data_IF_261199169646
#
_entry.id   IF_261199169646
#
_cell.length_a   1.000
_cell.length_b   1.000
_cell.length_c   1.000
_cell.angle_alpha   90.00
_cell.angle_beta   90.00
_cell.angle_gamma   90.00
#
_symmetry.space_group_name_H-M   'P 1'
#
loop_
_entity.id
_entity.type
_entity.pdbx_description
1 polymer ?
#
# COMPACT_ATOMS: atom_id res chain seq x y z
N UNK A 1 -34.97 -37.47 6.21
CA UNK A 1 -33.63 -36.72 5.55
C UNK A 1 -33.64 -35.76 6.73
N UNK A 2 -32.50 -35.06 7.09
CA UNK A 2 -32.20 -33.91 7.89
C UNK A 2 -31.33 -33.23 7.27
N UNK A 3 -31.62 -31.73 7.38
CA UNK A 3 -30.93 -30.55 6.61
C UNK A 3 -30.87 -29.48 7.94
N UNK A 4 -29.66 -28.69 8.19
CA UNK A 4 -29.53 -27.89 8.98
C UNK A 4 -28.59 -26.66 8.49
N UNK A 5 -28.48 -25.32 8.82
CA UNK A 5 -27.23 -24.55 8.61
C UNK A 5 -26.09 -24.25 9.80
N UNK A 6 -26.59 -25.43 10.89
CA UNK A 6 -25.72 -25.65 11.82
C UNK A 6 -24.89 -27.33 11.45
N UNK A 7 -24.23 -27.39 11.79
CA UNK A 7 -23.35 -29.18 11.16
C UNK A 7 -23.30 -29.88 12.32
N UNK A 8 -23.79 -29.67 13.71
CA UNK A 8 -24.17 -30.53 14.75
C UNK A 8 -25.73 -31.26 14.51
N UNK A 9 -26.16 -30.47 14.02
CA UNK A 9 -28.20 -31.14 13.87
C UNK A 9 -28.71 -31.13 15.00
N UNK A 10 -28.06 -30.38 15.87
CA UNK A 10 -29.01 -30.07 17.12
C UNK A 10 -30.49 -29.31 17.25
N UNK A 11 -30.60 -29.03 16.07
CA UNK A 11 -32.02 -28.74 16.56
C UNK A 11 -32.38 -28.13 14.40
N UNK A 12 -32.50 -29.49 13.95
CA UNK A 12 -32.61 -29.27 12.30
C UNK A 12 -33.77 -28.33 11.82
N UNK A 13 -33.26 -27.37 11.05
CA UNK A 13 -34.26 -26.46 9.97
C UNK A 13 -35.22 -27.61 9.20
N UNK A 14 -34.54 -28.90 9.01
CA UNK A 14 -35.74 -29.98 8.42
C UNK A 14 -35.46 -31.29 9.25
N UNK A 15 -36.10 -31.99 9.64
CA UNK A 15 -36.14 -33.86 9.77
C UNK A 15 -37.56 -34.15 9.72
N UNK A 16 -37.31 -34.88 8.60
CA UNK A 16 -38.74 -35.25 8.67
C UNK A 16 -38.32 -36.78 7.02
N UNK A 17 -39.42 -37.96 7.34
CA UNK A 17 -39.67 -39.23 6.45
C UNK A 17 -39.82 -38.40 4.81
N UNK A 18 -39.02 -38.37 3.60
CA UNK A 18 -39.26 -38.33 2.28
C UNK A 18 -39.62 -39.28 1.38
N UNK A 19 -40.17 -40.42 2.16
CA UNK A 19 -40.91 -41.68 1.14
C UNK A 19 -39.54 -42.41 0.67
N UNK A 20 -39.79 -43.09 -0.03
CA UNK A 20 -39.22 -44.39 -0.41
C UNK A 20 -38.80 -43.67 -2.29
N UNK A 21 -37.48 -43.33 -1.81
CA UNK A 21 -36.72 -42.12 -2.89
C UNK A 21 -35.48 -42.32 -2.90
N UNK A 22 -35.12 -42.33 -3.95
CA UNK A 22 -33.55 -42.78 -4.74
C UNK A 22 -32.66 -40.69 -4.44
N UNK A 23 -33.12 -40.16 -4.38
CA UNK A 23 -33.19 -38.40 -4.49
C UNK A 23 -34.11 -37.18 -3.66
N UNK A 24 -33.68 -36.70 -3.56
CA UNK A 24 -34.91 -35.35 -2.82
C UNK A 24 -34.17 -33.99 -3.43
N UNK A 25 -35.24 -33.19 -3.43
CA UNK A 25 -34.71 -31.92 -4.01
C UNK A 25 -35.49 -31.09 -2.20
N UNK A 26 -34.38 -30.26 -1.65
CA UNK A 26 -34.77 -29.30 -0.74
C UNK A 26 -34.52 -27.62 -1.06
N UNK A 27 -35.26 -26.61 -0.72
CA UNK A 27 -35.08 -25.21 -0.83
C UNK A 27 -34.59 -24.94 0.12
N UNK A 28 -33.48 -24.07 0.22
CA UNK A 28 -33.22 -23.54 1.81
C UNK A 28 -33.73 -22.08 1.64
N UNK A 29 -34.30 -21.49 3.09
CA UNK A 29 -34.78 -20.30 2.79
C UNK A 29 -33.75 -18.83 3.28
N UNK A 30 -32.48 -19.32 3.30
CA UNK A 30 -31.93 -18.45 3.64
C UNK A 30 -30.14 -18.54 3.05
N UNK A 31 -29.58 -17.58 3.08
CA UNK A 31 -28.03 -17.45 2.70
C UNK A 31 -27.07 -18.27 3.81
N UNK A 32 -25.73 -19.01 3.63
CA UNK A 32 -25.37 -19.59 4.30
C UNK A 32 -24.69 -21.47 3.83
N UNK A 33 -24.44 -21.67 5.01
CA UNK A 33 -23.40 -22.57 4.79
C UNK A 33 -24.77 -24.16 5.27
N UNK A 34 -25.39 -25.20 4.26
CA UNK A 34 -26.09 -25.80 4.73
C UNK A 34 -25.64 -27.42 5.04
N UNK A 35 -26.00 -28.06 5.99
CA UNK A 35 -25.43 -29.76 6.29
C UNK A 35 -27.15 -30.36 5.53
N UNK A 36 -26.31 -31.10 4.91
CA UNK A 36 -27.37 -32.70 4.80
C UNK A 36 -26.87 -34.07 5.17
N UNK A 37 -27.82 -34.99 5.67
CA UNK A 37 -27.38 -36.24 5.66
C UNK A 37 -28.80 -36.87 5.71
N UNK A 38 -29.02 -38.27 5.32
CA UNK A 38 -29.91 -38.98 5.17
C UNK A 38 -29.84 -40.40 5.67
N UNK A 39 -30.93 -41.05 6.01
CA UNK A 39 -31.01 -42.53 7.01
C UNK A 39 -32.17 -43.50 6.10
N UNK A 40 -31.62 -44.32 6.25
CA UNK A 40 -32.75 -45.80 5.74
C UNK A 40 -33.61 -46.08 6.50
N UNK A 41 -34.95 -46.34 6.33
CA UNK A 41 -35.76 -47.16 7.35
C UNK A 41 -35.89 -48.51 6.94
N UNK A 42 -35.93 -49.23 7.63
CA UNK A 42 -36.21 -50.57 7.29
C UNK A 42 -37.80 -50.75 7.23
N UNK A 43 -38.41 -52.00 6.35
CA UNK A 43 -39.72 -52.22 6.80
C UNK A 43 -40.44 -52.48 8.14
N UNK A 44 -39.65 -52.66 9.12
CA UNK A 44 -39.52 -52.53 10.71
C UNK A 44 -39.79 -51.59 11.24
N UNK A 45 -39.84 -50.17 10.30
CA UNK A 45 -39.80 -49.15 10.75
C UNK A 45 -38.58 -48.76 11.84
N UNK A 46 -37.17 -49.28 11.72
CA UNK A 46 -36.60 -49.15 12.49
C UNK A 46 -35.27 -48.32 11.34
N UNK A 47 -34.69 -47.09 12.35
CA UNK A 47 -33.70 -46.35 11.39
C UNK A 47 -32.39 -46.70 10.88
N UNK A 48 -31.87 -46.93 10.33
CA UNK A 48 -30.72 -47.10 10.27
C UNK A 48 -29.45 -45.80 10.82
N UNK A 49 -28.34 -46.04 10.52
CA UNK A 49 -27.07 -44.73 11.01
C UNK A 49 -27.72 -43.85 9.73
N UNK A 50 -27.25 -42.88 10.46
CA UNK A 50 -27.14 -41.39 9.02
C UNK A 50 -25.91 -41.60 8.42
N UNK A 51 -26.18 -41.20 6.94
CA UNK A 51 -24.76 -41.17 6.03
C UNK A 51 -23.98 -40.40 6.52
N UNK A 52 -23.02 -39.95 5.83
CA UNK A 52 -21.90 -38.95 5.98
C UNK A 52 -22.89 -37.98 5.71
N UNK A 53 -22.33 -36.03 6.20
CA UNK A 53 -22.62 -35.17 5.84
C UNK A 53 -22.13 -34.54 4.46
N UNK A 54 -23.28 -34.18 3.46
CA UNK A 54 -22.87 -32.85 2.65
C UNK A 54 -22.80 -31.51 3.04
N UNK A 55 -22.48 -30.74 2.40
CA UNK A 55 -22.25 -29.56 2.51
C UNK A 55 -22.49 -28.64 1.52
N UNK A 56 -23.15 -27.75 1.50
CA UNK A 56 -23.34 -26.75 0.49
C UNK A 56 -23.42 -25.65 0.77
N UNK A 57 -22.90 -24.25 0.14
CA UNK A 57 -23.05 -22.62 0.55
C UNK A 57 -24.46 -22.44 -0.57
N UNK A 58 -25.20 -21.83 0.07
CA UNK A 58 -26.41 -21.06 -0.36
C UNK A 58 -25.69 -19.73 -0.40
N UNK A 59 -26.13 -18.46 -1.71
CA UNK A 59 -26.40 -17.75 -1.96
C UNK A 59 -27.57 -17.09 -2.72
N UNK A 60 -28.02 -16.11 -2.63
CA UNK A 60 -29.00 -15.43 -3.56
C UNK A 60 -29.16 -14.05 -3.11
N UNK A 61 -27.32 -13.28 -2.55
CA UNK A 61 -27.08 -12.00 -2.96
C UNK A 61 -26.54 -11.82 -3.77
N UNK A 62 -27.54 -10.83 -4.85
CA UNK A 62 -26.61 -10.04 -6.22
C UNK A 62 -24.73 -8.89 -5.40
N UNK A 63 -23.72 -9.19 -6.27
CA UNK A 63 -22.82 -8.10 -5.77
C UNK A 63 -23.41 -6.73 -5.43
N UNK A 64 -22.73 -6.06 -4.45
CA UNK A 64 -23.18 -4.38 -4.73
C UNK A 64 -21.96 -3.82 -5.23
N UNK A 65 -22.72 -3.51 -6.09
CA UNK A 65 -21.47 -2.55 -7.15
C UNK A 65 -21.33 -1.28 -6.74
N UNK A 66 -20.29 -0.82 -6.75
CA UNK A 66 -19.67 0.94 -5.90
C UNK A 66 -18.55 0.84 -7.34
N UNK A 67 -19.42 2.15 -8.54
CA UNK A 67 -18.86 2.68 -9.55
C UNK A 67 -17.90 3.35 -9.00
N UNK A 68 -16.52 3.62 -9.68
CA UNK A 68 -15.21 4.85 -9.88
C UNK A 68 -15.15 5.41 -10.82
N UNK A 69 -15.70 5.12 -11.82
CA UNK A 69 -15.50 5.79 -13.12
C UNK A 69 -16.30 5.54 -13.93
N UNK A 70 -17.53 6.50 -15.00
CA UNK A 70 -17.28 7.86 -14.74
C UNK A 70 -17.87 8.14 -12.86
N UNK A 71 -17.44 9.65 -12.27
CA UNK A 71 -18.89 9.74 -11.24
C UNK A 71 -19.85 10.10 -12.29
N UNK A 72 -20.85 10.57 -11.63
CA UNK A 72 -21.82 11.26 -11.82
C UNK A 72 -21.91 12.86 -12.55
N UNK A 73 -21.93 13.18 -13.40
CA UNK A 73 -22.31 14.64 -14.32
C UNK A 73 -20.98 14.80 -14.33
N UNK A 74 -19.82 13.64 -14.09
CA UNK A 74 -18.25 14.38 -15.24
C UNK A 74 -18.21 14.83 -16.58
N UNK A 75 -17.52 15.02 -16.52
CA UNK A 75 -17.06 15.38 -17.83
C UNK A 75 -15.87 15.13 -18.39
N UNK A 76 -16.01 14.41 -19.56
CA UNK A 76 -14.61 13.44 -20.01
C UNK A 76 -14.09 14.46 -21.48
N UNK A 77 -12.65 14.46 -21.19
CA UNK A 77 -12.14 15.56 -22.69
C UNK A 77 -12.23 14.12 -23.70
N UNK A 78 -11.87 12.82 -23.31
CA UNK A 78 -11.37 11.42 -23.72
C UNK A 78 -12.76 10.80 -24.61
N UNK A 79 -12.22 10.36 -26.14
CA UNK A 79 -13.59 10.28 -26.66
C UNK A 79 -14.35 8.56 -26.08
N UNK A 80 -12.66 8.36 -25.62
CA UNK A 80 -12.71 6.53 -25.13
C UNK A 80 -12.67 6.19 -23.57
N UNK A 81 -14.07 6.36 -23.05
CA UNK A 81 -14.06 7.03 -21.36
C UNK A 81 -13.46 5.40 -21.15
N UNK A 82 -12.45 5.69 -19.68
CA UNK A 82 -12.42 4.05 -18.58
C UNK A 82 -13.50 3.91 -18.14
N UNK A 83 -13.83 3.03 -17.98
CA UNK A 83 -15.09 2.50 -16.73
C UNK A 83 -14.54 1.67 -15.75
N UNK A 84 -14.33 2.24 -14.41
CA UNK A 84 -14.05 1.63 -12.99
C UNK A 84 -15.10 1.20 -12.30
N UNK A 85 -15.15 0.18 -11.53
CA UNK A 85 -15.99 -0.26 -10.24
C UNK A 85 -15.25 -1.59 -9.70
N UNK A 86 -16.14 -1.27 -8.63
CA UNK A 86 -15.51 -2.43 -6.99
C UNK A 86 -16.64 -3.20 -6.52
N UNK A 87 -16.71 -4.56 -6.60
CA UNK A 87 -18.03 -4.95 -6.03
C UNK A 87 -17.54 -5.80 -4.52
N UNK A 88 -18.68 -6.11 -3.75
CA UNK A 88 -18.43 -6.74 -2.11
C UNK A 88 -17.83 -8.23 -2.59
N UNK A 89 -17.91 -8.71 -3.68
CA UNK A 89 -17.68 -10.22 -3.97
C UNK A 89 -16.99 -10.08 -5.16
N UNK A 90 -15.99 -11.35 -5.39
CA UNK A 90 -15.81 -12.27 -6.88
C UNK A 90 -16.86 -11.85 -7.73
N UNK A 91 -16.80 -11.09 -8.92
CA UNK A 91 -18.04 -11.03 -9.85
C UNK A 91 -17.16 -10.63 -10.86
N UNK A 92 -18.20 -11.45 -11.96
CA UNK A 92 -18.27 -10.98 -13.84
C UNK A 92 -19.24 -9.50 -13.63
N UNK A 93 -18.87 -8.45 -14.73
CA UNK A 93 -18.96 -7.10 -14.86
C UNK A 93 -18.82 -6.75 -16.08
N UNK A 94 -20.47 -6.10 -16.38
CA UNK A 94 -20.66 -6.16 -18.17
C UNK A 94 -21.36 -4.46 -17.99
N UNK A 95 -21.05 -3.51 -18.50
CA UNK A 95 -21.75 -2.45 -19.08
C UNK A 95 -22.64 -2.42 -20.28
N UNK A 96 -23.70 -1.59 -20.67
CA UNK A 96 -24.28 -0.93 -21.48
C UNK A 96 -24.17 0.53 -21.54
N UNK A 97 -24.37 0.75 -22.72
CA UNK A 97 -24.42 2.57 -22.67
C UNK A 97 -25.46 2.84 -23.09
N UNK A 98 -26.20 4.47 -22.96
CA UNK A 98 -27.25 4.81 -23.31
C UNK A 98 -28.04 4.75 -24.45
N UNK A 99 -26.69 4.74 -25.67
CA UNK A 99 -27.12 4.77 -27.11
C UNK A 99 -27.62 3.31 -27.50
N UNK A 100 -27.09 2.72 -26.96
CA UNK A 100 -28.49 1.28 -27.61
C UNK A 100 -27.68 -0.35 -26.62
N UNK A 101 -28.78 -1.24 -27.00
CA UNK A 101 -28.60 -2.10 -25.53
C UNK A 101 -27.51 -3.14 -25.90
N UNK A 102 -26.09 -2.70 -26.41
CA UNK A 102 -24.72 -3.71 -26.88
C UNK A 102 -24.44 -3.51 -25.20
N UNK A 103 -23.94 -4.81 -25.29
CA UNK A 103 -23.13 -4.59 -23.88
C UNK A 103 -22.02 -5.21 -24.01
N UNK A 104 -21.09 -4.56 -23.05
CA UNK A 104 -19.84 -4.86 -23.02
C UNK A 104 -19.45 -5.87 -21.84
N UNK A 105 -18.28 -6.43 -21.97
CA UNK A 105 -17.89 -7.02 -21.04
C UNK A 105 -16.50 -6.49 -20.42
N UNK A 106 -16.65 -6.27 -19.21
CA UNK A 106 -15.53 -5.71 -18.20
C UNK A 106 -14.18 -6.87 -17.90
N UNK A 107 -13.02 -6.47 -17.61
CA UNK A 107 -12.02 -7.22 -17.45
C UNK A 107 -12.12 -8.08 -16.56
N UNK A 108 -12.05 -9.31 -16.49
CA UNK A 108 -12.14 -10.32 -15.55
C UNK A 108 -11.30 -10.63 -14.59
N UNK A 109 -11.11 -9.93 -13.78
CA UNK A 109 -9.78 -10.50 -12.80
C UNK A 109 -9.49 -11.47 -11.73
N UNK A 110 -10.75 -11.82 -11.51
CA UNK A 110 -11.08 -13.00 -10.35
C UNK A 110 -11.30 -12.14 -9.36
N UNK A 111 -11.54 -10.85 -9.19
CA UNK A 111 -11.16 -10.12 -7.57
C UNK A 111 -12.64 -9.14 -7.98
N UNK A 112 -12.48 -7.92 -6.64
CA UNK A 112 -13.67 -6.93 -6.74
C UNK A 112 -13.42 -5.99 -7.53
N UNK A 113 -12.51 -5.96 -7.88
CA UNK A 113 -11.96 -5.00 -8.88
C UNK A 113 -12.33 -5.21 -10.68
N UNK A 114 -12.72 -4.19 -11.37
CA UNK A 114 -13.16 -4.34 -12.51
C UNK A 114 -12.98 -2.98 -13.37
N UNK A 115 -12.40 -3.51 -14.44
CA UNK A 115 -12.47 -1.71 -15.55
C UNK A 115 -12.49 -2.70 -16.89
N UNK A 116 -12.70 -1.48 -17.57
CA UNK A 116 -12.80 -1.84 -19.27
C UNK A 116 -12.71 -0.15 -20.06
N UNK A 117 -11.83 0.04 -20.77
CA UNK A 117 -12.02 0.88 -21.70
C UNK A 117 -12.80 0.85 -22.81
N UNK A 118 -13.21 1.58 -23.06
CA UNK A 118 -14.41 1.67 -24.38
C UNK A 118 -13.66 1.65 -25.90
N UNK A 119 -14.21 0.57 -26.54
CA UNK A 119 -13.39 0.45 -27.59
C UNK A 119 -13.93 1.07 -28.97
N UNK A 120 -14.56 1.71 -28.69
CA UNK A 120 -15.06 2.82 -29.88
C UNK A 120 -15.16 4.04 -29.49
N UNK A 121 -15.37 5.07 -30.56
CA UNK A 121 -14.86 6.56 -29.65
C UNK A 121 -16.33 6.70 -30.23
N UNK A 122 -16.65 7.38 -28.78
CA UNK A 122 -18.10 8.39 -28.70
C UNK A 122 -18.07 9.69 -28.81
N UNK A 123 -18.85 10.01 -29.86
CA UNK A 123 -18.79 11.72 -29.89
C UNK A 123 -18.93 11.97 -28.67
N UNK A 124 -19.38 13.45 -28.91
CA UNK A 124 -19.59 14.48 -27.78
C UNK A 124 -20.99 14.86 -27.40
N UNK A 125 -21.62 14.20 -26.69
CA UNK A 125 -22.34 13.95 -26.05
C UNK A 125 -22.62 14.03 -24.74
N UNK A 126 -24.01 13.52 -23.69
CA UNK A 126 -24.11 12.95 -22.67
C UNK A 126 -24.57 11.90 -22.53
N UNK A 127 -23.93 11.04 -21.99
CA UNK A 127 -24.22 9.08 -22.00
C UNK A 127 -24.73 8.89 -20.54
N UNK A 128 -25.42 7.72 -20.09
CA UNK A 128 -25.55 7.06 -19.33
C UNK A 128 -25.03 5.60 -19.34
N UNK A 129 -24.06 5.18 -18.59
CA UNK A 129 -23.73 3.95 -18.31
C UNK A 129 -24.61 3.32 -17.40
N UNK A 130 -25.10 1.62 -17.51
CA UNK A 130 -25.55 1.11 -16.90
C UNK A 130 -24.99 -0.46 -16.73
N UNK A 131 -24.16 -0.65 -15.40
CA UNK A 131 -23.38 -1.77 -14.96
C UNK A 131 -24.41 -3.19 -14.95
N UNK A 132 -24.11 -4.00 -14.85
CA UNK A 132 -24.30 -5.27 -14.43
C UNK A 132 -23.11 -6.44 -14.25
N UNK A 133 -23.35 -7.01 -13.00
CA UNK A 133 -22.33 -7.85 -12.01
C UNK A 133 -23.46 -8.99 -11.60
N UNK A 134 -22.31 -10.22 -12.03
CA UNK A 134 -23.15 -10.96 -11.51
C UNK A 134 -21.99 -12.19 -10.72
N UNK A 135 -22.14 -12.66 -9.50
CA UNK A 135 -21.27 -13.77 -8.07
C UNK A 135 -20.88 -14.86 -9.50
N UNK A 136 -20.33 -15.72 -8.72
CA UNK A 136 -19.94 -17.21 -9.08
C UNK A 136 -21.56 -17.87 -9.24
N UNK A 137 -22.13 -17.43 -8.30
CA UNK A 137 -23.74 -18.72 -8.25
C UNK A 137 -24.26 -17.91 -9.59
N UNK A 138 -24.44 -16.77 -9.64
CA UNK A 138 -24.96 -16.05 -11.06
C UNK A 138 -25.84 -15.48 -10.84
N UNK A 139 -25.76 -14.63 -9.40
CA UNK A 139 -26.92 -13.43 -8.81
C UNK A 139 -26.05 -12.66 -9.48
N UNK A 140 -27.42 -11.74 -9.69
CA UNK A 140 -26.71 -10.37 -11.10
C UNK A 140 -27.83 -9.25 -9.89
N UNK A 141 -26.76 -7.73 -10.15
CA UNK A 141 -27.09 -6.91 -9.98
C UNK A 141 -26.69 -5.90 -10.78
N UNK A 142 -28.10 -5.12 -11.51
CA UNK A 142 -27.94 -4.51 -12.60
C UNK A 142 -28.57 -2.83 -12.10
N UNK A 143 -28.75 -2.48 -11.43
CA UNK A 143 -29.10 -1.51 -10.75
C UNK A 143 -27.69 0.18 -10.88
N UNK A 144 -26.49 -0.20 -10.67
CA UNK A 144 -25.38 0.72 -10.44
C UNK A 144 -25.61 1.18 -12.24
N UNK A 145 -25.40 3.20 -12.27
CA UNK A 145 -25.67 3.40 -13.13
C UNK A 145 -24.77 5.19 -12.45
N UNK A 146 -23.86 5.51 -13.78
CA UNK A 146 -23.24 6.41 -13.87
C UNK A 146 -24.10 7.56 -14.93
N UNK A 147 -24.15 9.02 -14.69
CA UNK A 147 -24.08 9.79 -16.20
C UNK A 147 -22.57 10.85 -15.90
N UNK A 148 -22.54 11.11 -17.19
CA UNK A 148 -21.27 11.61 -17.88
C UNK A 148 -21.07 12.07 -18.85
N UNK A 149 -20.72 13.34 -19.23
CA UNK A 149 -20.53 14.41 -20.40
C UNK A 149 -19.27 13.81 -21.66
N UNK A 150 -19.27 13.47 -22.61
CA UNK A 150 -17.89 13.37 -23.91
C UNK A 150 -18.09 14.64 -24.27
N UNK A 151 -16.69 15.41 -23.95
CA UNK A 151 -16.87 16.81 -24.83
C UNK A 151 -15.42 17.04 -24.78
N UNK A 152 -14.78 16.74 -25.99
CA UNK A 152 -13.26 16.48 -26.26
C UNK A 152 -12.69 17.88 -26.94
N UNK A 153 -13.34 19.24 -26.89
CA UNK A 153 -13.26 20.18 -27.53
C UNK A 153 -13.18 21.24 -25.72
N UNK A 154 -13.22 20.43 -24.95
CA UNK A 154 -12.82 21.39 -23.69
C UNK A 154 -11.12 21.42 -22.95
N UNK A 155 -11.37 22.59 -22.83
CA UNK A 155 -10.24 23.09 -22.58
C UNK A 155 -9.53 23.06 -21.12
N UNK A 156 -7.98 23.15 -20.57
CA UNK A 156 -8.16 23.46 -19.63
C UNK A 156 -8.47 24.80 -19.43
N UNK A 157 -8.26 25.27 -17.97
CA UNK A 157 -8.57 26.50 -17.36
C UNK A 157 -7.60 26.96 -16.34
N UNK A 158 -7.59 25.68 -15.27
CA UNK A 158 -7.47 26.20 -13.77
C UNK A 158 -6.93 24.93 -13.48
N UNK A 159 -5.45 24.91 -12.92
CA UNK A 159 -4.86 23.46 -12.05
C UNK A 159 -4.81 23.75 -10.97
N UNK A 160 -4.75 23.00 -9.94
CA UNK A 160 -5.02 23.29 -8.47
C UNK A 160 -4.31 22.43 -7.36
N UNK A 161 -3.56 22.55 -6.62
CA UNK A 161 -2.71 21.31 -5.69
C UNK A 161 -4.44 20.69 -4.84
N UNK A 162 -4.05 19.92 -4.35
CA UNK A 162 -5.18 19.28 -3.34
C UNK A 162 -4.42 18.49 -2.52
N UNK A 163 -3.44 18.30 -2.92
CA UNK A 163 -2.31 17.61 -1.49
C UNK A 163 -0.95 18.49 -1.53
N UNK A 164 -0.28 18.99 -0.43
CA UNK A 164 0.91 19.05 -0.39
C UNK A 164 1.95 18.25 -0.30
N UNK A 165 2.46 17.66 -1.65
CA UNK A 165 3.93 16.73 -1.01
C UNK A 165 4.45 16.95 -0.35
N UNK A 166 4.70 16.01 0.42
CA UNK A 166 6.05 15.42 1.66
C UNK A 166 6.86 14.70 1.10
N UNK A 167 8.14 14.27 1.45
CA UNK A 167 8.51 13.08 1.19
C UNK A 167 9.66 12.49 1.49
N UNK A 168 10.63 11.77 1.38
CA UNK A 168 12.28 11.91 1.74
C UNK A 168 12.82 11.70 0.17
N UNK A 169 14.01 11.89 0.23
CA UNK A 169 15.49 11.99 -0.49
C UNK A 169 15.18 10.64 -1.70
N UNK A 170 15.00 10.31 -2.71
CA UNK A 170 14.85 9.73 -3.74
C UNK A 170 13.96 8.66 -3.81
N UNK A 171 12.84 8.53 -2.92
CA UNK A 171 11.71 7.91 -3.09
C UNK A 171 10.44 8.07 -4.32
N UNK A 172 9.77 7.16 -4.63
CA UNK A 172 8.36 7.23 -5.06
C UNK A 172 7.43 8.60 -4.27
N UNK A 173 7.38 9.81 -4.73
CA UNK A 173 6.28 10.83 -4.00
C UNK A 173 4.83 10.40 -5.07
N UNK A 174 3.62 11.10 -3.96
CA UNK A 174 2.60 11.11 -4.96
C UNK A 174 1.99 12.54 -4.69
N UNK A 175 1.36 13.32 -5.02
CA UNK A 175 0.70 14.14 -5.17
C UNK A 175 -1.09 14.46 -5.83
N UNK A 176 -1.97 14.85 -5.33
CA UNK A 176 -3.18 15.38 -6.31
C UNK A 176 -3.42 16.64 -6.60
N UNK A 177 -3.53 16.55 -7.78
CA UNK A 177 -4.04 18.02 -8.25
C UNK A 177 -5.70 17.75 -8.98
N UNK A 178 -6.21 18.99 -9.11
CA UNK A 178 -7.51 19.21 -9.60
C UNK A 178 -7.50 20.20 -10.84
N UNK A 179 -7.96 19.85 -11.84
CA UNK A 179 -7.90 20.56 -13.26
C UNK A 179 -9.58 20.46 -13.90
N UNK A 180 -9.55 21.64 -14.51
CA UNK A 180 -10.72 22.21 -14.62
C UNK A 180 -10.83 23.36 -15.70
N UNK A 181 -11.68 23.30 -16.28
CA UNK A 181 -12.29 23.97 -17.46
C UNK A 181 -12.97 25.83 -17.22
N UNK A 182 -13.07 26.55 -18.20
CA UNK A 182 -13.60 27.88 -17.63
C UNK A 182 -14.97 27.99 -16.38
N UNK A 183 -15.94 27.00 -16.53
CA UNK A 183 -17.09 26.64 -15.91
C UNK A 183 -17.00 25.46 -14.28
N UNK A 184 -15.66 25.91 -14.17
CA UNK A 184 -15.00 24.89 -12.88
C UNK A 184 -15.49 23.93 -13.20
N UNK A 185 -15.77 23.00 -14.08
CA UNK A 185 -15.99 21.78 -14.46
C UNK A 185 -14.54 20.99 -14.04
N UNK A 186 -14.63 19.60 -13.71
CA UNK A 186 -13.88 18.69 -13.40
C UNK A 186 -13.16 17.88 -14.62
N UNK A 187 -12.36 18.33 -15.41
CA UNK A 187 -12.34 17.51 -16.91
C UNK A 187 -10.91 16.36 -16.45
N UNK A 188 -12.06 15.13 -17.05
CA UNK A 188 -11.13 13.86 -16.86
C UNK A 188 -10.90 13.32 -18.34
N UNK A 189 -9.72 12.04 -18.02
CA UNK A 189 -9.85 11.87 -19.49
C UNK A 189 -8.22 12.70 -20.17
N UNK A 190 -7.96 13.26 -19.11
CA UNK A 190 -6.96 13.59 -19.97
C UNK A 190 -5.46 12.74 -20.39
N UNK A 191 -5.18 12.71 -21.04
CA UNK A 191 -3.82 11.89 -21.82
C UNK A 191 -2.60 11.93 -20.98
N UNK A 192 -1.57 11.45 -20.27
CA UNK A 192 -0.66 11.53 -19.23
C UNK A 192 0.72 12.53 -19.86
N UNK A 193 0.93 12.49 -21.22
CA UNK A 193 1.20 13.16 -21.79
C UNK A 193 1.16 15.09 -21.99
N UNK A 194 -0.62 15.10 -21.54
CA UNK A 194 -0.62 16.68 -21.37
C UNK A 194 0.10 17.37 -20.23
N UNK A 195 0.46 16.64 -19.53
CA UNK A 195 0.91 16.60 -18.00
C UNK A 195 2.36 16.87 -17.91
N UNK A 196 3.04 18.32 -17.04
CA UNK A 196 4.55 18.08 -16.64
C UNK A 196 4.47 18.53 -15.33
N UNK A 197 5.33 18.55 -14.70
CA UNK A 197 5.97 18.01 -13.22
C UNK A 197 7.22 19.22 -12.92
N UNK A 198 7.19 20.32 -12.27
CA UNK A 198 8.73 20.60 -12.56
C UNK A 198 8.65 20.70 -10.25
N UNK A 199 10.09 20.72 -10.02
CA UNK A 199 10.51 20.61 -8.71
C UNK A 199 11.78 21.01 -8.31
N UNK A 200 11.87 22.46 -7.87
CA UNK A 200 12.56 23.39 -7.71
C UNK A 200 13.05 23.70 -8.88
N UNK A 201 12.26 23.80 -10.03
CA UNK A 201 12.83 24.63 -11.32
C UNK A 201 13.10 23.59 -12.48
N UNK A 202 13.25 22.44 -11.40
CA UNK A 202 13.89 21.31 -12.71
C UNK A 202 12.88 20.23 -13.39
N UNK A 203 12.62 20.01 -14.47
CA UNK A 203 11.45 18.76 -14.82
C UNK A 203 11.40 17.73 -14.26
N UNK A 204 10.46 17.02 -13.50
CA UNK A 204 10.20 15.45 -12.88
C UNK A 204 10.70 14.67 -13.87
N UNK A 205 10.93 13.78 -14.32
CA UNK A 205 11.38 12.66 -15.03
C UNK A 205 10.49 11.35 -14.71
N UNK A 206 9.77 10.67 -15.19
CA UNK A 206 9.38 9.48 -15.41
C UNK A 206 7.77 10.11 -14.27
N UNK A 207 6.61 10.84 -14.60
CA UNK A 207 5.50 11.10 -14.02
C UNK A 207 4.76 10.11 -14.76
N UNK A 208 4.29 9.39 -13.55
CA UNK A 208 2.71 8.83 -13.71
C UNK A 208 1.42 9.64 -13.33
N UNK A 209 0.54 9.06 -14.17
CA UNK A 209 -0.63 10.29 -14.43
C UNK A 209 -1.76 9.02 -13.83
N UNK A 210 -2.45 9.06 -12.85
CA UNK A 210 -3.67 8.47 -13.01
C UNK A 210 -4.85 9.45 -12.55
N UNK A 211 -5.67 9.19 -13.50
CA UNK A 211 -6.89 9.79 -13.17
C UNK A 211 -7.84 9.64 -12.04
N UNK A 212 -8.42 10.15 -11.39
CA UNK A 212 -9.42 10.02 -10.30
C UNK A 212 -10.90 10.55 -10.59
N UNK A 213 -10.57 11.05 -11.70
CA UNK A 213 -12.32 11.52 -12.11
C UNK A 213 -12.58 12.95 -11.21
N UNK A 214 -13.41 13.61 -12.46
CA UNK A 214 -13.97 14.83 -11.64
C UNK A 214 -13.09 15.84 -11.73
N UNK A 215 -12.05 15.91 -12.80
CA UNK A 215 -10.87 16.93 -12.87
C UNK A 215 -10.05 16.45 -11.53
N UNK A 216 -9.82 15.46 -10.75
CA UNK A 216 -8.75 14.89 -9.84
C UNK A 216 -7.96 14.05 -11.16
N UNK A 217 -6.73 14.05 -10.57
CA UNK A 217 -5.48 13.42 -10.95
C UNK A 217 -4.71 13.07 -9.73
N UNK A 218 -3.82 12.06 -9.65
CA UNK A 218 -2.97 11.77 -8.77
C UNK A 218 -1.32 11.22 -9.70
N UNK A 219 -0.23 12.58 -9.58
CA UNK A 219 0.68 12.74 -10.18
C UNK A 219 1.87 11.74 -8.98
N UNK A 220 2.34 10.68 -9.79
CA UNK A 220 3.34 10.23 -9.07
C UNK A 220 4.72 9.94 -9.93
N UNK A 221 5.54 10.73 -9.06
CA UNK A 221 6.88 10.97 -9.41
C UNK A 221 8.28 11.15 -8.53
N UNK A 222 9.31 10.50 -8.91
CA UNK A 222 10.80 10.50 -8.32
C UNK A 222 11.17 11.77 -7.02
N UNK A 223 11.30 11.79 -6.05
CA UNK A 223 11.54 12.68 -5.14
C UNK A 223 13.30 13.48 -5.60
N UNK A 224 13.84 14.73 -5.18
CA UNK A 224 14.86 15.00 -5.44
C UNK A 224 15.69 14.24 -4.54
N UNK A 225 17.45 14.50 -5.11
CA UNK A 225 18.42 13.70 -3.86
C UNK A 225 18.69 14.45 -2.80
N UNK A 226 18.64 15.70 -2.67
CA UNK A 226 18.49 16.23 -1.52
C UNK A 226 17.57 16.89 -0.41
N UNK A 227 17.95 16.66 0.27
CA UNK A 227 17.07 17.30 1.71
C UNK A 227 16.87 18.78 1.17
N UNK A 228 15.99 19.16 1.26
CA UNK A 228 15.34 21.00 1.12
C UNK A 228 13.86 20.87 0.93
N UNK A 229 13.40 22.27 0.91
CA UNK A 229 12.18 22.90 0.93
C UNK A 229 11.98 23.10 -0.98
N UNK A 230 11.60 22.30 -2.18
CA UNK A 230 11.18 22.53 -2.95
C UNK A 230 10.07 23.12 -3.75
N UNK A 231 9.93 23.81 -3.99
CA UNK A 231 8.53 24.58 -5.15
C UNK A 231 8.35 23.80 -5.70
N UNK A 232 7.10 22.99 -6.09
CA UNK A 232 6.30 22.54 -7.11
C UNK A 232 5.31 22.88 -7.85
N UNK A 233 5.27 23.00 -9.40
CA UNK A 233 4.27 23.27 -10.70
C UNK A 233 4.29 22.13 -11.18
N UNK A 234 2.89 22.16 -11.21
CA UNK A 234 2.49 21.27 -12.49
C UNK A 234 1.45 22.05 -13.66
N UNK A 235 1.78 21.45 -15.07
CA UNK A 235 1.17 22.51 -16.16
C UNK A 235 0.25 21.21 -16.59
N UNK A 236 -0.94 21.51 -16.72
CA UNK A 236 -1.70 20.74 -18.01
C UNK A 236 -1.97 21.46 -19.32
N UNK A 237 -1.51 21.30 -20.07
CA UNK A 237 -1.58 22.32 -21.56
C UNK A 237 -1.23 23.32 -21.09
N UNK A 238 -0.29 23.71 -20.77
CA UNK A 238 0.56 24.95 -20.64
C UNK A 238 -0.06 25.20 -19.54
N UNK A 239 -0.89 25.20 -18.91
CA UNK A 239 -1.73 25.83 -17.44
C UNK A 239 -0.75 25.52 -16.24
N UNK A 240 -0.15 26.64 -15.95
CA UNK A 240 0.08 26.34 -14.46
C UNK A 240 -0.44 26.43 -13.55
N UNK A 241 -0.48 25.47 -12.45
CA UNK A 241 -1.06 25.36 -11.29
C UNK A 241 -0.74 26.49 -10.16
N UNK A 242 -2.05 27.29 -9.87
CA UNK A 242 -1.67 28.49 -9.30
C UNK A 242 -1.31 28.71 -8.01
N UNK A 243 -1.19 28.00 -6.88
CA UNK A 243 -0.36 28.14 -5.52
C UNK A 243 0.56 27.30 -5.76
N UNK A 244 1.91 27.87 -5.89
CA UNK A 244 2.85 26.68 -5.48
C UNK A 244 3.16 26.39 -4.57
N UNK A 245 3.05 24.85 -3.92
CA UNK A 245 3.05 24.16 -2.71
C UNK A 245 4.46 24.30 -2.54
N UNK A 246 4.78 24.16 -1.28
CA UNK A 246 6.55 23.72 -0.94
C UNK A 246 6.81 22.55 -0.21
N UNK A 247 7.67 21.84 -0.86
CA UNK A 247 7.55 19.89 -1.12
C UNK A 247 8.91 19.93 0.01
N UNK A 248 8.65 19.34 1.52
CA UNK A 248 9.63 19.43 1.96
C UNK A 248 10.23 17.94 1.56
N UNK A 249 11.08 17.65 1.18
CA UNK A 249 12.26 16.80 1.52
C UNK A 249 12.90 16.19 2.25
N UNK A 250 12.67 15.32 2.76
CA UNK A 250 13.53 14.91 4.12
C UNK A 250 14.37 13.81 3.93
N UNK A 251 15.11 13.91 4.57
CA UNK A 251 16.33 12.67 4.84
C UNK A 251 15.82 11.49 5.55
N UNK A 252 15.82 10.47 5.46
CA UNK A 252 16.04 8.81 6.11
C UNK A 252 16.91 8.80 7.09
N UNK A 253 16.76 8.86 7.95
CA UNK A 253 17.31 8.90 9.08
C UNK A 253 17.26 7.50 10.07
N UNK A 254 18.33 6.75 10.13
CA UNK A 254 18.39 5.52 11.17
C UNK A 254 18.89 6.12 12.03
N UNK A 255 18.09 5.49 13.24
CA UNK A 255 18.73 5.95 14.48
C UNK A 255 18.85 4.84 15.49
N UNK A 256 19.67 4.49 16.37
CA UNK A 256 19.73 3.17 17.22
C UNK A 256 19.87 3.95 18.75
N UNK A 257 19.68 2.98 19.49
CA UNK A 257 19.73 3.23 21.02
C UNK A 257 20.29 2.55 21.83
N UNK A 258 21.26 2.86 22.44
CA UNK A 258 21.96 1.46 22.68
C UNK A 258 22.04 1.74 24.64
N UNK A 259 21.81 0.83 25.40
CA UNK A 259 20.86 0.73 26.83
C UNK A 259 22.21 0.06 27.48
N UNK A 260 22.82 1.45 28.46
CA UNK A 260 24.13 1.46 29.07
C UNK A 260 24.89 2.94 29.23
N UNK A 261 25.58 2.71 30.03
CA UNK A 261 26.09 3.97 30.48
C UNK A 261 27.02 4.47 29.50
N UNK A 262 27.06 5.11 28.45
CA UNK A 262 28.05 6.06 27.93
C UNK A 262 27.92 7.88 27.70
N UNK A 263 29.24 8.20 28.04
CA UNK A 263 30.01 9.47 28.11
C UNK A 263 30.37 9.81 26.96
N UNK A 264 30.36 11.41 26.85
CA UNK A 264 30.99 12.14 25.48
C UNK A 264 30.27 11.74 24.51
N UNK A 265 30.12 12.72 23.36
CA UNK A 265 29.98 12.62 22.40
C UNK A 265 31.07 13.03 21.36
N UNK A 266 31.83 11.97 20.74
CA UNK A 266 32.56 12.46 19.79
C UNK A 266 31.72 12.63 17.82
N UNK A 267 31.82 13.78 17.79
CA UNK A 267 31.07 13.81 16.05
C UNK A 267 32.47 14.23 15.26
N UNK A 268 32.32 12.47 14.14
CA UNK A 268 33.30 12.64 13.05
C UNK A 268 32.48 13.29 11.74
N UNK A 269 32.88 13.46 10.89
CA UNK A 269 32.51 14.03 9.38
C UNK A 269 31.12 12.76 9.02
N UNK A 270 31.63 11.67 9.21
CA UNK A 270 30.99 10.24 8.92
C UNK A 270 30.83 9.56 9.59
N UNK A 271 30.87 9.68 11.00
CA UNK A 271 30.46 8.70 12.39
C UNK A 271 29.99 9.55 13.41
N UNK A 272 29.37 9.39 14.30
CA UNK A 272 28.98 9.83 15.37
C UNK A 272 28.90 8.56 16.69
N UNK A 273 29.64 8.42 17.97
CA UNK A 273 29.97 7.57 18.33
C UNK A 273 29.93 8.34 20.11
N UNK A 274 29.45 7.39 21.20
CA UNK A 274 29.64 8.01 22.18
C UNK A 274 31.06 6.89 23.13
N UNK A 275 31.62 7.22 23.99
CA UNK A 275 32.75 6.71 24.90
C UNK A 275 32.15 5.75 26.08
N UNK A 276 32.25 4.42 27.01
CA UNK A 276 31.79 3.95 27.98
C UNK A 276 33.69 4.02 28.29
N UNK A 277 33.74 3.04 29.70
CA UNK A 277 35.04 3.00 30.14
C UNK A 277 35.81 1.62 29.39
N UNK A 278 35.37 1.15 28.31
CA UNK A 278 35.49 -0.21 28.01
C UNK A 278 35.55 0.06 26.47
N UNK A 279 34.46 0.40 25.79
CA UNK A 279 33.61 0.30 24.47
C UNK A 279 32.88 1.68 24.03
N UNK A 280 33.32 2.10 22.75
CA UNK A 280 32.46 2.74 21.47
C UNK A 280 31.57 2.03 21.01
N UNK A 281 30.08 2.99 21.31
CA UNK A 281 29.15 2.41 20.39
C UNK A 281 28.62 3.80 19.41
N UNK A 282 28.41 3.32 18.21
CA UNK A 282 28.27 4.11 17.33
C UNK A 282 27.80 4.13 15.94
N UNK A 283 27.29 5.18 15.20
CA UNK A 283 27.05 4.42 13.72
C UNK A 283 27.67 5.68 13.12
N UNK A 284 27.96 4.94 11.73
CA UNK A 284 28.69 5.50 10.54
C UNK A 284 27.89 4.98 9.49
N UNK A 285 28.41 5.89 8.58
CA UNK A 285 27.47 6.33 6.99
C UNK A 285 28.74 6.53 5.90
N UNK A 286 28.82 6.11 5.01
CA UNK A 286 29.60 6.59 3.57
C UNK A 286 28.99 8.02 2.83
N UNK A 287 27.99 8.27 3.07
CA UNK A 287 27.39 9.12 1.99
C UNK A 287 27.07 10.33 2.65
N UNK A 288 26.48 10.82 3.75
CA UNK A 288 26.13 12.10 4.51
C UNK A 288 26.40 12.31 5.49
N UNK A 289 27.54 13.62 5.22
CA UNK A 289 27.71 14.24 6.85
C UNK A 289 26.84 14.89 7.85
N UNK A 290 27.03 14.40 8.83
CA UNK A 290 25.78 14.08 10.17
C UNK A 290 25.08 15.17 11.12
N UNK A 291 23.76 14.43 11.24
CA UNK A 291 23.41 15.74 12.21
C UNK A 291 22.89 14.72 13.26
N UNK A 292 23.55 14.74 14.29
CA UNK A 292 23.26 14.15 15.84
C UNK A 292 22.51 14.75 16.80
N UNK A 293 21.25 13.64 17.53
CA UNK A 293 20.54 14.15 18.64
C UNK A 293 21.45 13.22 19.88
N UNK A 294 21.94 14.08 21.19
CA UNK A 294 21.83 13.12 21.98
C UNK A 294 21.43 13.01 23.39
N UNK A 295 21.01 12.03 24.07
CA UNK A 295 20.51 11.81 25.33
C UNK A 295 21.58 10.79 25.88
N UNK A 296 21.67 11.27 27.53
CA UNK A 296 22.59 10.62 28.37
C UNK A 296 22.49 9.55 28.79
N UNK A 297 21.40 9.21 29.03
CA UNK A 297 20.68 7.75 28.98
C UNK A 297 18.99 7.40 28.72
N UNK A 298 18.57 6.23 27.59
CA UNK A 298 20.00 6.10 26.86
C UNK A 298 20.31 6.30 25.84
N UNK A 299 21.72 6.29 25.56
CA UNK A 299 22.45 6.88 24.73
C UNK A 299 21.59 6.33 23.06
N UNK A 300 21.35 7.89 22.44
CA UNK A 300 20.73 8.12 21.22
C UNK A 300 21.40 8.06 20.11
N UNK A 301 22.09 7.58 18.98
CA UNK A 301 22.62 8.31 17.82
C UNK A 301 22.10 8.14 16.67
N UNK A 302 22.13 8.77 15.99
CA UNK A 302 21.25 9.21 14.56
C UNK A 302 22.10 9.36 13.50
N UNK A 303 22.29 8.94 12.21
CA UNK A 303 23.23 9.33 10.86
C UNK A 303 21.33 8.89 9.83
N UNK A 304 21.74 10.13 8.98
CA UNK A 304 21.27 9.74 7.66
C UNK A 304 21.79 8.70 7.11
N UNK A 305 20.49 7.93 6.50
CA UNK A 305 20.59 6.64 5.57
C UNK A 305 21.08 7.16 4.17
N UNK A 306 22.32 6.82 3.80
CA UNK A 306 22.83 6.80 2.76
C UNK A 306 23.13 5.52 1.49
N UNK A 307 24.22 5.24 0.91
CA UNK A 307 24.22 4.14 0.49
C UNK A 307 24.40 3.21 1.28
N UNK A 308 25.35 3.24 2.47
CA UNK A 308 25.67 2.32 3.83
C UNK A 308 25.13 3.18 5.29
N UNK A 309 24.53 2.14 6.28
CA UNK A 309 24.92 2.33 7.55
C UNK A 309 25.32 1.61 8.32
N UNK A 310 26.65 1.99 9.32
CA UNK A 310 27.30 0.90 9.73
C UNK A 310 27.05 1.37 11.29
N UNK A 311 26.41 0.18 12.01
CA UNK A 311 26.35 0.20 13.46
C UNK A 311 27.68 -0.33 13.84
N UNK A 312 28.32 0.33 15.12
CA UNK A 312 29.40 -0.28 15.33
C UNK A 312 29.47 -0.23 16.82
N UNK A 313 30.03 -1.09 17.41
CA UNK A 313 30.98 -1.26 18.82
C UNK A 313 32.03 -1.53 18.98
N UNK A 314 33.00 -1.34 19.25
CA UNK A 314 34.70 -0.93 19.31
C UNK A 314 34.99 -0.91 20.64
N UNK A 315 36.09 -1.74 21.18
CA UNK A 315 37.19 -1.50 22.13
C UNK A 315 37.61 0.11 22.76
N UNK A 316 37.41 0.60 23.18
CA UNK A 316 37.89 1.96 23.28
C UNK A 316 40.13 2.63 22.71
N UNK A 317 40.12 1.25 22.94
CA UNK A 317 41.78 1.39 22.39
C UNK A 317 41.48 1.35 21.20
N UNK A 318 40.76 1.18 20.14
CA UNK A 318 40.50 1.28 18.45
C UNK A 318 40.14 2.80 18.38
N UNK A 319 41.02 3.49 17.42
CA UNK A 319 40.62 4.38 16.80
C UNK A 319 39.88 4.34 15.58
N UNK A 320 38.61 4.57 15.70
CA UNK A 320 37.44 4.20 14.95
C UNK A 320 37.43 5.10 13.75
N UNK A 321 38.19 6.90 14.29
CA UNK A 321 38.30 8.20 13.81
C UNK A 321 39.12 7.65 11.80
N UNK A 322 40.15 7.02 12.48
CA UNK A 322 41.28 6.43 11.16
C UNK A 322 40.02 5.74 10.14
N UNK A 323 38.72 5.11 10.76
CA UNK A 323 37.84 4.98 9.49
C UNK A 323 37.34 5.63 8.38
N UNK A 324 37.38 7.14 9.28
CA UNK A 324 36.74 7.98 8.18
C UNK A 324 36.86 8.54 6.72
N UNK A 325 38.61 7.98 6.56
CA UNK A 325 38.81 7.76 5.32
C UNK A 325 38.17 7.15 3.98
N UNK A 326 38.30 5.81 4.91
CA UNK A 326 36.95 4.81 3.94
C UNK A 326 35.69 5.04 4.01
N UNK A 327 35.13 5.86 5.22
CA UNK A 327 33.86 6.33 4.50
C UNK A 327 33.81 7.26 3.42
N UNK A 328 34.44 8.24 3.70
CA UNK A 328 34.72 9.44 2.92
C UNK A 328 34.79 8.59 1.36
N UNK A 329 35.49 8.00 1.22
CA UNK A 329 36.02 7.14 -0.16
C UNK A 329 34.98 5.81 -0.22
N UNK A 330 33.90 5.70 0.28
CA UNK A 330 32.70 4.31 0.28
C UNK A 330 33.73 3.14 0.14
N UNK A 331 35.00 3.00 0.10
CA UNK A 331 35.53 1.87 0.32
C UNK A 331 36.09 1.18 1.91
N UNK A 332 35.56 1.39 2.60
CA UNK A 332 35.39 0.56 3.62
C UNK A 332 34.54 -0.79 4.01
N UNK A 333 33.83 -1.20 3.23
CA UNK A 333 33.35 -2.73 2.92
C UNK A 333 34.53 -3.59 1.97
N UNK A 334 35.24 -2.52 0.69
CA UNK A 334 36.51 -3.19 0.08
C UNK A 334 37.89 -3.62 0.97
N UNK A 335 37.69 -3.14 2.10
CA UNK A 335 39.15 -3.34 3.06
C UNK A 335 38.87 -4.84 3.00
N UNK A 336 40.34 -5.46 3.43
CA UNK A 336 40.40 -6.91 3.58
C UNK A 336 39.29 -6.79 5.30
N UNK A 337 39.48 -5.91 5.99
CA UNK A 337 38.89 -6.22 7.19
C UNK A 337 37.75 -5.37 7.47
N UNK A 338 36.54 -5.03 6.64
CA UNK A 338 35.65 -4.15 7.04
C UNK A 338 35.15 -4.11 8.16
N UNK A 339 35.66 -3.63 9.66
CA UNK A 339 35.74 -3.10 10.60
C UNK A 339 36.10 -2.53 11.50
N UNK A 340 35.66 -1.62 12.35
CA UNK A 340 35.56 -0.77 13.45
C UNK A 340 36.33 -1.37 14.91
N UNK A 341 36.20 -2.39 14.59
CA UNK A 341 37.04 -3.07 15.95
C UNK A 341 37.25 -4.92 15.66
N UNK A 342 38.46 -5.23 16.48
CA UNK A 342 38.22 -7.03 16.26
C UNK A 342 36.91 -7.60 17.17
N UNK A 343 36.73 -8.86 16.40
CA UNK A 343 35.19 -9.88 16.91
C UNK A 343 35.18 -10.23 18.49
N UNK A 344 36.13 -10.08 19.02
CA UNK A 344 36.82 -11.04 20.24
C UNK A 344 36.37 -10.19 22.00
N UNK A 345 35.36 -9.57 22.14
CA UNK A 345 34.87 -9.33 23.27
C UNK A 345 33.48 -10.35 23.49
N UNK A 346 33.13 -11.20 24.54
CA UNK A 346 32.12 -11.56 25.01
C UNK A 346 30.67 -10.95 25.49
N UNK A 347 30.92 -10.25 25.93
CA UNK A 347 29.61 -9.14 25.58
C UNK A 347 28.35 -9.43 24.96
N UNK A 348 27.59 -9.17 25.88
CA UNK A 348 26.10 -8.72 24.33
C UNK A 348 25.45 -7.65 24.77
N UNK A 349 25.04 -6.68 24.14
CA UNK A 349 24.54 -5.33 24.29
C UNK A 349 23.16 -5.61 23.53
N UNK A 350 22.51 -4.99 24.53
CA UNK A 350 20.72 -4.15 23.82
C UNK A 350 20.88 -3.19 22.77
N UNK A 351 20.75 -3.40 21.45
CA UNK A 351 20.41 -2.30 20.61
C UNK A 351 19.01 -2.23 20.45
N UNK A 352 18.68 -1.13 20.50
CA UNK A 352 17.32 -0.70 19.75
C UNK A 352 17.35 -0.12 18.50
N UNK A 353 16.40 -0.20 17.15
CA UNK A 353 17.09 0.51 15.99
C UNK A 353 15.46 1.30 15.75
N UNK A 354 15.73 2.37 15.29
CA UNK A 354 14.58 2.62 14.58
C UNK A 354 14.67 3.65 13.16
N UNK A 355 13.67 3.69 12.21
CA UNK A 355 14.02 4.63 11.57
C UNK A 355 13.09 6.18 11.20
N UNK A 356 13.38 7.19 10.55
CA UNK A 356 11.92 8.23 11.00
C UNK A 356 11.13 8.31 9.27
N UNK A 357 10.73 6.39 9.04
CA UNK A 357 9.61 6.66 8.04
C UNK A 357 8.47 6.36 8.74
N UNK A 358 7.62 7.66 8.00
CA UNK A 358 5.91 7.42 8.51
C UNK A 358 5.71 6.25 8.18
N UNK A 359 5.44 5.15 7.32
CA UNK A 359 5.04 3.90 7.38
C UNK A 359 5.60 2.83 8.29
N UNK A 360 6.46 2.70 9.04
CA UNK A 360 7.52 1.66 9.55
C UNK A 360 7.72 1.90 10.72
N UNK A 361 7.43 0.91 11.27
CA UNK A 361 7.66 0.82 12.55
C UNK A 361 9.12 -0.69 13.40
N UNK A 362 9.62 -0.33 14.39
CA UNK A 362 10.31 -1.35 14.89
C UNK A 362 9.92 -2.03 15.83
N UNK A 363 9.88 -3.33 16.10
CA UNK A 363 8.99 -3.86 17.73
C UNK A 363 10.19 -4.49 18.07
N UNK A 364 11.11 -5.07 17.63
CA UNK A 364 12.22 -6.15 18.75
C UNK A 364 13.13 -5.05 19.60
N UNK A 365 13.69 -5.30 20.41
CA UNK A 365 14.86 -4.94 20.34
C UNK A 365 15.95 -6.12 20.46
N UNK A 366 17.22 -5.69 19.59
CA UNK A 366 17.90 -6.76 19.34
C UNK A 366 19.33 -7.05 20.70
N UNK A 367 19.73 -7.71 20.41
CA UNK A 367 21.10 -8.33 21.50
C UNK A 367 22.10 -8.84 20.79
N UNK A 368 22.93 -8.10 20.42
CA UNK A 368 24.42 -8.50 19.84
C UNK A 368 25.67 -8.04 20.74
N UNK A 369 26.68 -9.03 20.36
CA UNK A 369 27.93 -8.97 21.04
C UNK A 369 28.79 -7.60 19.94
N UNK A 370 30.47 -7.57 20.19
CA UNK A 370 30.80 -7.21 19.28
C UNK A 370 31.28 -7.99 18.17
N UNK A 371 31.36 -7.51 16.56
CA UNK A 371 31.30 -8.51 15.34
C UNK A 371 30.73 -7.99 14.33
N UNK A 372 31.05 -8.61 13.39
CA UNK A 372 30.40 -8.06 12.01
C UNK A 372 28.89 -9.36 12.08
N UNK A 373 27.90 -8.75 11.83
CA UNK A 373 26.77 -9.12 12.15
C UNK A 373 26.05 -8.51 10.39
N UNK A 374 25.16 -9.51 9.49
CA UNK A 374 24.30 -9.15 8.53
C UNK A 374 23.30 -9.09 9.29
N UNK A 375 22.54 -7.65 9.24
CA UNK A 375 21.14 -7.44 9.67
C UNK A 375 20.07 -8.25 8.74
N UNK A 376 19.18 -8.96 9.30
CA UNK A 376 18.58 -9.38 8.62
C UNK A 376 17.10 -8.57 9.08
N UNK A 377 15.98 -7.69 8.52
CA UNK A 377 15.30 -7.22 8.68
C UNK A 377 13.72 -7.98 8.01
N UNK A 378 12.96 -8.36 9.12
CA UNK A 378 11.87 -9.18 8.85
C UNK A 378 10.45 -8.13 8.22
N UNK A 379 9.85 -8.45 7.79
CA UNK A 379 8.67 -7.98 7.60
C UNK A 379 7.68 -8.78 8.77
N UNK A 380 6.78 -8.63 9.58
CA UNK A 380 5.98 -8.94 10.43
C UNK A 380 4.44 -8.77 10.52
N UNK A 381 4.09 -8.02 9.73
CA UNK A 381 2.94 -7.80 9.13
C UNK A 381 2.19 -6.24 8.92
N UNK A 382 0.95 -5.84 9.07
CA UNK A 382 1.24 -4.70 9.28
C UNK A 382 0.44 -4.56 11.19
N UNK A 383 0.44 -3.31 11.90
CA UNK A 383 -0.10 -3.39 13.15
C UNK A 383 -1.39 -3.02 12.88
N UNK A 384 -2.94 -3.84 13.84
CA UNK A 384 -3.75 -3.80 13.45
C UNK A 384 -4.31 -2.82 14.76
N UNK A 385 -3.92 -2.24 15.48
CA UNK A 385 -3.90 -1.24 16.83
C UNK A 385 -2.83 -0.85 17.82
N UNK A 386 -3.46 0.05 18.14
CA UNK A 386 -2.49 0.77 19.30
C UNK A 386 -1.68 2.43 18.39
N UNK A 387 -0.99 3.14 18.34
CA UNK A 387 -0.07 3.97 18.38
C UNK A 387 0.65 4.22 16.78
N UNK A 388 0.92 2.97 16.46
CA UNK A 388 1.16 2.35 15.28
C UNK A 388 0.48 2.07 14.67
N UNK A 389 -1.10 1.57 14.68
CA UNK A 389 -2.14 0.86 13.46
C UNK A 389 -1.50 1.58 12.12
N UNK A 390 -1.58 0.70 11.54
CA UNK A 390 -1.57 1.12 9.93
C UNK A 390 -0.07 1.19 9.36
N UNK A 391 0.58 0.95 10.17
CA UNK A 391 2.50 1.15 10.11
C UNK A 391 2.47 -0.31 9.46
N UNK A 392 3.95 -0.40 8.89
CA UNK A 392 4.50 -1.84 8.32
C UNK A 392 5.24 -1.71 9.94
N UNK A 393 4.72 -3.37 10.39
CA UNK A 393 5.95 -3.63 11.56
C UNK A 393 7.33 -4.59 10.78
N UNK A 394 8.49 -4.29 11.11
CA UNK A 394 9.16 -5.02 10.96
C UNK A 394 9.94 -5.15 12.20
N UNK A 395 11.33 -6.14 12.39
CA UNK A 395 12.24 -6.56 13.31
C UNK A 395 13.55 -6.70 12.85
N UNK A 396 14.11 -6.47 13.31
CA UNK A 396 15.88 -6.59 13.13
C UNK A 396 16.43 -7.67 13.79
N UNK A 397 17.40 -8.48 13.09
CA UNK A 397 17.95 -9.79 14.10
C UNK A 397 19.41 -9.50 13.22
N UNK A 398 20.26 -9.73 14.17
CA UNK A 398 21.90 -9.60 13.41
C UNK A 398 22.18 -11.36 13.70
N UNK A 399 22.46 -11.63 12.44
CA UNK A 399 23.20 -13.02 12.15
C UNK A 399 24.50 -12.91 12.25
#
# INVERSE_FOLDING_TARGET
ARIDDDSSFTSPEYEAYVGDVTSGTFDMPSNGTWYASVRAINNASLNGTWSNQVQKTIDQIPPNIRVQKPKGGGVSVSSEPLFVLMTNEPAVCSYVLSTGPTKYEMSYTGTYYHESRHQYILPDAPYTVTFTCADQVGNMNSTAASAFTIDSIRTVNAVSWQTTPSSFVNVIANATIRVVDVNPDGLSGLSPDRFSLFIGGVTAMDIGVEDLDDGYYKLTFRSPLKKGIYQVSAYVDGVISGTLPNMDVKDVKFYTTFIGNMAGLTRGDFMVYGDSSSNRFGVATDTIKRESNLSLSPFFVGSDIGRNVFLFLAPQRFNVEKKEKYLEGQNLLDQSVPSFGLASVPDRFTITTSVNYPSIAFNKVAKAGPGRYNLMIKYNGVYLSGVNKGKINMSITFI
#
